data_IF_891656780514
#
_entry.id   IF_891656780514
#
_cell.length_a   1.000
_cell.length_b   1.000
_cell.length_c   1.000
_cell.angle_alpha   90.00
_cell.angle_beta   90.00
_cell.angle_gamma   90.00
#
_symmetry.space_group_name_H-M   'P 1'
#
loop_
_entity.id
_entity.type
_entity.pdbx_description
1 polymer ?
#
# COMPACT_ATOMS: atom_id res chain seq x y z
N UNK A 1 13.40 -17.81 1.88
CA UNK A 1 12.26 -17.34 0.95
C UNK A 1 11.04 -17.00 1.15
N UNK A 2 10.28 -16.25 0.79
CA UNK A 2 9.72 -15.00 1.14
C UNK A 2 8.02 -16.48 1.10
N UNK A 3 6.77 -15.90 1.78
CA UNK A 3 5.96 -16.44 2.15
C UNK A 3 5.56 -17.65 2.40
N UNK A 4 7.11 -17.93 3.28
CA UNK A 4 7.18 -19.59 4.10
C UNK A 4 7.32 -19.01 5.44
N UNK A 5 7.03 -20.13 6.53
CA UNK A 5 7.45 -19.66 7.41
C UNK A 5 8.78 -19.38 8.67
N UNK A 6 8.74 -18.13 8.86
CA UNK A 6 10.36 -18.10 9.42
C UNK A 6 11.02 -19.30 10.60
N UNK A 7 11.79 -19.66 10.34
CA UNK A 7 12.46 -20.13 11.83
C UNK A 7 12.56 -19.14 12.76
N UNK A 8 12.51 -19.79 14.21
CA UNK A 8 12.20 -18.81 15.36
C UNK A 8 14.02 -18.28 14.88
N UNK A 9 13.39 -16.89 15.54
CA UNK A 9 14.36 -15.54 15.34
C UNK A 9 15.25 -15.55 16.59
N UNK A 10 16.32 -15.20 16.26
CA UNK A 10 17.55 -14.94 17.07
C UNK A 10 17.44 -13.86 17.75
N UNK A 11 18.28 -13.35 18.73
CA UNK A 11 17.78 -12.14 19.28
C UNK A 11 18.01 -11.18 18.69
N UNK A 12 19.21 -11.14 17.97
CA UNK A 12 19.52 -9.90 16.16
C UNK A 12 18.27 -10.01 15.27
N UNK A 13 17.67 -10.89 15.09
CA UNK A 13 16.85 -11.33 13.80
C UNK A 13 15.54 -10.39 14.43
N UNK A 14 14.71 -10.73 16.02
CA UNK A 14 13.70 -10.18 16.26
C UNK A 14 14.04 -8.81 16.33
N UNK A 15 15.88 -8.19 16.68
CA UNK A 15 15.99 -6.48 16.64
C UNK A 15 15.56 -6.30 15.47
N UNK A 16 16.39 -6.67 14.96
CA UNK A 16 16.21 -6.16 12.97
C UNK A 16 14.35 -6.08 12.58
N UNK A 17 13.57 -7.63 12.89
CA UNK A 17 11.76 -7.22 13.13
C UNK A 17 11.34 -5.97 13.18
N UNK A 18 11.82 -5.83 14.43
CA UNK A 18 11.25 -4.59 15.53
C UNK A 18 11.80 -3.60 14.76
N UNK A 19 12.63 -2.81 15.12
CA UNK A 19 12.92 -1.67 13.38
C UNK A 19 12.83 -1.95 12.17
N UNK A 20 12.25 -2.99 11.91
CA UNK A 20 11.33 -3.04 10.34
C UNK A 20 9.81 -2.44 10.43
N UNK A 21 9.92 -3.32 11.36
CA UNK A 21 7.93 -3.31 11.60
C UNK A 21 7.38 -1.40 11.91
N UNK A 22 9.02 -1.06 12.98
CA UNK A 22 8.86 0.50 13.41
C UNK A 22 8.92 1.13 11.76
N UNK A 23 9.56 1.04 11.03
CA UNK A 23 9.84 1.61 10.07
C UNK A 23 8.62 1.93 9.29
N UNK A 24 7.81 0.91 8.67
CA UNK A 24 6.92 0.59 7.52
C UNK A 24 6.14 0.95 8.35
N UNK A 25 5.65 0.89 9.53
CA UNK A 25 4.18 1.21 10.46
C UNK A 25 4.30 2.53 10.18
N UNK A 26 5.95 3.29 10.77
CA UNK A 26 5.74 4.88 11.15
C UNK A 26 5.81 5.39 9.70
N UNK A 27 6.16 5.23 8.82
CA UNK A 27 6.23 5.54 7.56
C UNK A 27 4.79 5.43 6.98
N UNK A 28 3.92 4.73 7.09
CA UNK A 28 2.28 4.64 7.00
C UNK A 28 1.83 5.92 7.76
N UNK A 29 2.01 5.69 8.99
CA UNK A 29 1.45 6.87 9.95
C UNK A 29 2.00 7.93 9.93
N UNK A 30 3.27 8.43 9.33
CA UNK A 30 3.82 9.73 8.98
C UNK A 30 2.82 10.72 7.64
N UNK A 31 2.50 9.45 6.62
CA UNK A 31 1.27 9.95 5.45
C UNK A 31 0.26 10.10 5.67
N UNK A 32 -0.65 9.25 6.56
CA UNK A 32 -1.65 9.41 7.20
C UNK A 32 -2.07 11.01 8.18
N UNK A 33 -0.94 11.25 8.61
CA UNK A 33 -1.46 12.51 9.35
C UNK A 33 -0.28 13.49 8.52
N UNK A 34 -0.13 13.69 7.43
CA UNK A 34 1.11 14.88 6.71
C UNK A 34 2.03 15.51 7.58
N UNK A 35 3.06 14.26 8.49
CA UNK A 35 4.60 14.62 8.94
C UNK A 35 5.25 14.20 7.85
N UNK A 36 5.57 15.09 6.95
CA UNK A 36 6.63 14.80 5.63
C UNK A 36 7.77 14.66 5.96
N UNK A 37 7.81 15.63 6.75
CA UNK A 37 9.73 15.59 6.98
C UNK A 37 10.53 14.30 7.77
N UNK A 38 9.50 13.98 8.82
CA UNK A 38 9.41 12.33 9.06
C UNK A 38 9.57 11.16 8.11
N UNK A 39 8.44 11.36 7.08
CA UNK A 39 8.36 9.93 6.28
C UNK A 39 9.56 10.31 5.45
N UNK A 40 9.84 11.11 4.57
CA UNK A 40 11.46 11.43 3.99
C UNK A 40 12.33 10.93 5.03
N UNK A 41 12.76 10.39 6.37
CA UNK A 41 13.59 9.65 6.69
C UNK A 41 13.45 7.90 6.40
N UNK A 42 12.01 7.81 5.91
CA UNK A 42 11.75 6.29 6.17
C UNK A 42 12.52 5.73 4.15
N UNK A 43 12.71 6.44 3.59
CA UNK A 43 13.09 5.89 2.34
C UNK A 43 14.14 5.95 1.57
N UNK A 44 14.78 5.52 0.74
CA UNK A 44 16.24 5.03 0.50
C UNK A 44 16.10 6.26 -0.69
N UNK A 45 17.15 6.84 -0.80
CA UNK A 45 17.62 7.84 -2.03
C UNK A 45 16.85 7.22 -3.12
N UNK A 46 17.17 6.47 -4.03
CA UNK A 46 16.60 5.49 -4.59
C UNK A 46 16.01 4.97 -5.00
N UNK A 47 15.14 5.17 -3.70
CA UNK A 47 13.38 4.29 -3.38
C UNK A 47 12.51 3.96 -4.63
N UNK A 48 11.42 3.54 -5.12
CA UNK A 48 10.58 3.63 -5.86
C UNK A 48 9.05 2.51 -5.25
N UNK A 49 8.31 3.45 -5.85
CA UNK A 49 6.52 3.33 -5.54
C UNK A 49 5.96 3.20 -6.66
N UNK A 50 4.79 2.08 -6.27
CA UNK A 50 4.07 1.96 -7.35
C UNK A 50 2.46 1.27 -6.49
N UNK A 51 1.70 2.18 -6.72
CA UNK A 51 0.34 2.03 -6.17
C UNK A 51 -0.52 2.66 -7.58
N UNK A 52 -2.28 2.30 -6.97
CA UNK A 52 -3.10 2.86 -7.56
C UNK A 52 -3.00 4.35 -8.47
N UNK A 53 -2.54 4.94 -7.84
CA UNK A 53 -2.49 6.64 -8.61
C UNK A 53 -1.36 6.85 -8.29
N UNK A 54 -0.01 6.42 -8.46
CA UNK A 54 0.84 6.97 -8.21
C UNK A 54 2.28 5.48 -8.24
N UNK A 55 3.10 6.26 -9.65
CA UNK A 55 4.61 5.48 -9.81
C UNK A 55 5.50 6.41 -10.22
N UNK A 56 6.53 5.94 -9.00
CA UNK A 56 8.17 7.31 -9.43
C UNK A 56 9.13 6.84 -8.11
N UNK A 57 9.78 7.80 -7.78
CA UNK A 57 10.42 7.56 -6.54
C UNK A 57 9.59 7.69 -4.78
N UNK A 58 10.59 7.30 -4.14
CA UNK A 58 9.68 7.01 -3.02
C UNK A 58 9.50 8.85 -2.48
N UNK A 59 10.46 9.60 -2.95
CA UNK A 59 10.86 11.20 -2.77
C UNK A 59 9.18 11.46 -3.63
N UNK A 60 9.72 11.43 -5.03
CA UNK A 60 8.20 11.95 -5.29
C UNK A 60 6.91 11.15 -5.04
N UNK A 61 6.53 10.57 -4.48
CA UNK A 61 5.65 10.03 -3.46
C UNK A 61 5.04 10.88 -2.40
N UNK A 62 6.35 11.34 -1.84
CA UNK A 62 6.05 12.53 -0.78
C UNK A 62 5.31 13.23 -1.45
N UNK A 63 5.69 14.41 -2.37
CA UNK A 63 5.79 15.15 -3.41
C UNK A 63 4.18 14.92 -3.51
N UNK A 64 3.85 14.07 -4.21
CA UNK A 64 2.26 14.13 -4.62
C UNK A 64 1.54 13.69 -3.49
N UNK A 65 2.00 12.59 -2.30
CA UNK A 65 1.07 12.88 -1.46
C UNK A 65 0.51 14.21 -0.90
N UNK A 66 1.33 15.46 -0.62
CA UNK A 66 1.25 16.81 -0.10
C UNK A 66 0.45 17.23 -0.79
N UNK A 67 0.18 17.01 -2.09
CA UNK A 67 -1.25 17.92 -3.12
C UNK A 67 -2.43 17.27 -3.18
N UNK A 68 -2.32 15.58 -2.49
CA UNK A 68 -3.51 15.46 -1.91
C UNK A 68 -4.53 15.99 -0.87
N UNK A 69 -5.74 16.65 -1.33
CA UNK A 69 -6.71 17.53 -0.82
C UNK A 69 -7.80 16.13 0.21
N UNK A 70 -7.76 15.02 -0.43
CA UNK A 70 -8.80 14.49 -0.07
C UNK A 70 -7.87 13.19 1.28
N UNK A 71 -7.98 13.11 2.68
CA UNK A 71 -7.57 12.07 3.01
C UNK A 71 -7.95 11.23 2.86
N UNK A 72 -6.89 9.86 2.85
CA UNK A 72 -7.27 8.34 2.93
C UNK A 72 -6.75 7.77 3.49
N UNK A 73 -6.89 7.86 4.82
CA UNK A 73 -6.56 6.81 6.08
C UNK A 73 -6.17 5.39 5.96
N UNK A 74 -5.11 5.17 6.61
CA UNK A 74 -5.05 3.53 6.61
C UNK A 74 -5.55 2.56 7.82
N UNK A 75 -6.19 1.89 8.06
CA UNK A 75 -6.49 0.80 9.17
C UNK A 75 -5.35 -0.61 8.76
N UNK A 76 -4.22 -0.44 9.66
CA UNK A 76 -3.17 -1.34 9.87
C UNK A 76 -3.83 -2.43 10.60
N UNK A 77 -3.60 -4.08 9.86
CA UNK A 77 -4.05 -4.81 10.83
C UNK A 77 -2.44 -5.96 10.82
N UNK A 78 -2.47 -7.10 10.48
CA UNK A 78 -0.98 -7.92 10.83
C UNK A 78 -0.30 -7.48 10.03
N UNK A 79 1.68 -7.27 10.10
CA UNK A 79 2.60 -7.34 9.20
C UNK A 79 3.66 -8.71 9.43
N UNK A 80 4.31 -9.01 8.13
CA UNK A 80 4.79 -10.16 8.20
C UNK A 80 5.86 -9.69 7.66
N UNK A 81 6.99 -10.11 8.17
CA UNK A 81 8.73 -9.70 7.56
C UNK A 81 9.01 -11.14 7.58
N UNK A 82 9.77 -10.85 6.28
CA UNK A 82 11.00 -11.64 5.90
C UNK A 82 12.19 -11.03 6.07
N UNK A 83 13.64 -11.82 6.63
CA UNK A 83 14.81 -11.38 6.52
C UNK A 83 15.61 -11.82 5.92
N UNK A 84 17.10 -11.50 5.12
CA UNK A 84 17.76 -12.07 4.48
C UNK A 84 18.66 -11.47 4.75
N UNK A 85 20.03 -10.94 5.40
CA UNK A 85 21.11 -10.34 5.94
C UNK A 85 20.48 -8.56 5.94
N UNK A 86 21.25 -7.84 4.93
CA UNK A 86 21.08 -6.61 4.94
C UNK A 86 19.51 -6.32 4.00
N UNK A 87 18.77 -6.87 3.73
CA UNK A 87 17.51 -7.34 2.84
C UNK A 87 15.86 -7.36 3.98
N UNK A 88 14.81 -6.86 3.77
CA UNK A 88 13.54 -7.72 3.88
C UNK A 88 12.57 -7.58 3.16
N UNK A 89 11.68 -8.45 3.42
CA UNK A 89 10.39 -7.90 2.92
C UNK A 89 8.88 -8.00 3.92
N UNK A 90 8.65 -6.50 4.07
CA UNK A 90 7.12 -6.85 5.02
C UNK A 90 6.12 -6.43 4.19
N UNK A 91 5.23 -7.32 4.52
CA UNK A 91 3.88 -7.81 4.29
C UNK A 91 2.64 -6.87 5.20
N UNK A 92 2.60 -5.61 5.07
CA UNK A 92 1.29 -5.32 5.76
C UNK A 92 -0.09 -5.09 5.36
N UNK A 93 -0.97 -5.99 5.89
CA UNK A 93 -2.20 -6.15 5.60
C UNK A 93 -2.73 -4.64 5.83
N UNK A 94 -3.88 -4.03 4.92
CA UNK A 94 -4.41 -2.73 5.09
C UNK A 94 -5.89 -2.44 4.52
N UNK A 95 -6.85 -1.28 5.58
CA UNK A 95 -7.92 -1.28 4.42
C UNK A 95 -7.65 0.60 4.45
N UNK A 96 -7.40 0.90 3.25
CA UNK A 96 -7.12 2.23 2.23
C UNK A 96 -8.91 2.59 2.88
N UNK A 97 -9.34 3.72 3.52
CA UNK A 97 -10.13 4.57 3.84
C UNK A 97 -10.49 5.71 3.15
N UNK A 98 -11.41 6.01 2.75
CA UNK A 98 -11.84 7.34 2.47
C UNK A 98 -13.02 8.03 1.54
N UNK A 99 -13.29 9.24 1.96
CA UNK A 99 -14.62 10.17 1.50
C UNK A 99 -14.95 9.46 0.05
N UNK A 100 -16.01 10.01 -0.28
CA UNK A 100 -16.50 10.81 -2.01
C UNK A 100 -17.71 11.21 -2.04
N UNK A 101 -18.26 11.76 -2.80
CA UNK A 101 -19.39 12.41 -3.05
C UNK A 101 -19.78 11.97 -4.42
N UNK A 102 -20.71 11.08 -4.69
CA UNK A 102 -21.60 10.62 -5.78
C UNK A 102 -22.89 10.56 -5.83
N UNK A 103 -23.61 11.82 -6.68
CA UNK A 103 -24.06 11.94 -6.98
C UNK A 103 -25.06 12.94 -6.19
N UNK A 104 -24.35 13.29 -5.02
CA UNK A 104 -24.73 13.72 -3.83
C UNK A 104 -25.19 13.61 -2.38
N UNK A 105 -24.44 12.12 -2.68
CA UNK A 105 -24.46 11.12 -1.46
C UNK A 105 -22.82 11.79 -1.06
N UNK A 106 -22.96 11.25 0.48
CA UNK A 106 -21.44 11.16 1.10
C UNK A 106 -21.39 9.54 1.25
N UNK A 107 -20.38 8.90 0.38
CA UNK A 107 -19.69 7.62 0.26
C UNK A 107 -18.52 6.76 0.95
N UNK A 108 -18.39 6.09 1.84
CA UNK A 108 -17.03 5.44 2.36
C UNK A 108 -16.62 4.38 1.72
N UNK A 109 -14.77 4.94 1.16
CA UNK A 109 -15.00 3.77 0.72
C UNK A 109 -14.07 2.43 2.01
N UNK A 110 -14.51 1.38 1.55
CA UNK A 110 -13.33 0.21 1.92
C UNK A 110 -12.68 -0.27 1.08
N UNK A 111 -10.78 -0.17 0.97
CA UNK A 111 -10.34 -0.84 -0.16
C UNK A 111 -8.87 -1.73 0.56
N UNK A 112 -9.05 -3.01 0.50
CA UNK A 112 -8.28 -4.16 0.96
C UNK A 112 -7.39 -4.34 0.24
N UNK A 113 -6.20 -4.45 0.98
CA UNK A 113 -4.70 -4.04 0.17
C UNK A 113 -3.43 -4.78 0.97
N UNK A 114 -2.70 -5.68 0.30
CA UNK A 114 -1.76 -5.83 0.80
C UNK A 114 -0.41 -4.60 0.65
N UNK A 115 -0.11 -4.12 1.73
CA UNK A 115 1.24 -3.18 1.17
C UNK A 115 2.31 -3.68 1.46
N UNK A 116 3.20 -4.02 0.28
CA UNK A 116 4.47 -4.85 0.36
C UNK A 116 6.07 -3.58 -0.43
N UNK A 117 6.92 -3.93 1.29
CA UNK A 117 7.80 -3.33 1.56
C UNK A 117 8.91 -4.25 1.20
N UNK A 118 9.67 -3.50 0.49
CA UNK A 118 11.10 -4.28 0.21
C UNK A 118 12.16 -2.81 0.65
N UNK A 119 13.02 -3.60 1.82
CA UNK A 119 13.50 -2.62 3.19
C UNK A 119 14.94 -3.63 3.22
N UNK A 120 15.83 -1.92 3.11
CA UNK A 120 17.29 -2.75 2.81
C UNK A 120 17.95 -1.64 4.28
N UNK A 121 19.09 -2.51 4.76
CA UNK A 121 19.77 -2.05 5.44
C UNK A 121 21.27 -1.24 5.06
N UNK A 122 21.42 0.51 5.04
CA UNK A 122 22.17 0.66 4.63
C UNK A 122 23.11 1.36 6.09
N UNK A 123 24.18 1.59 6.31
CA UNK A 123 25.14 2.06 7.54
C UNK A 123 24.44 1.13 8.77
N UNK A 124 23.81 0.01 8.45
CA UNK A 124 23.01 -0.03 10.49
C UNK A 124 21.71 0.65 10.37
N UNK A 125 21.37 0.96 9.55
CA UNK A 125 19.97 1.73 9.46
C UNK A 125 18.76 0.72 8.66
N UNK A 126 17.57 0.59 8.90
CA UNK A 126 16.45 0.19 7.79
C UNK A 126 15.82 1.03 7.02
N UNK A 127 15.74 1.12 5.68
CA UNK A 127 15.16 2.32 4.95
C UNK A 127 14.15 0.92 3.95
N UNK A 128 13.13 2.02 3.57
CA UNK A 128 12.46 1.37 2.49
C UNK A 128 13.09 1.76 1.48
N UNK A 129 13.68 0.97 0.34
CA UNK A 129 13.46 0.88 -0.76
C UNK A 129 12.42 0.43 -2.23
N UNK A 130 11.57 -0.42 -1.84
CA UNK A 130 10.26 -0.47 -2.49
C UNK A 130 9.32 -0.22 -1.92
N UNK A 131 8.18 0.52 -1.78
CA UNK A 131 6.91 0.31 -1.57
C UNK A 131 5.79 0.16 -2.75
N UNK A 132 4.88 -1.11 -2.75
CA UNK A 132 3.87 -1.64 -3.47
C UNK A 132 2.41 -1.88 -3.44
N UNK A 133 1.39 -2.18 -3.89
CA UNK A 133 0.36 -2.04 -3.52
C UNK A 133 -0.32 -3.83 -4.23
N UNK A 134 -0.19 -4.89 -3.45
CA UNK A 134 -1.20 -6.18 -3.86
C UNK A 134 -2.97 -5.67 -3.38
N UNK A 135 -3.71 -5.70 -4.71
CA UNK A 135 -5.45 -5.29 -3.86
C UNK A 135 -5.79 -6.53 -3.51
N UNK A 136 -6.92 -6.26 -3.12
CA UNK A 136 -7.86 -7.70 -2.55
C UNK A 136 -9.73 -7.61 -3.23
N UNK A 137 -10.21 -6.25 -2.48
CA UNK A 137 -11.58 -6.31 -2.73
C UNK A 137 -11.75 -5.10 -2.16
N UNK A 138 -12.55 -4.60 -2.85
CA UNK A 138 -13.20 -3.25 -1.74
C UNK A 138 -14.93 -3.03 -1.87
N UNK A 139 -15.37 -2.09 -1.34
CA UNK A 139 -16.58 -1.20 -1.49
C UNK A 139 -16.60 -0.32 -0.98
N UNK A 140 -17.66 0.28 -1.50
CA UNK A 140 -18.41 1.74 -1.74
C UNK A 140 -20.24 1.73 -0.93
N UNK A 141 -20.23 2.43 0.66
CA UNK A 141 -21.25 1.91 0.86
C UNK A 141 -21.70 4.17 1.53
N UNK A 142 -23.10 3.89 1.57
CA UNK A 142 -23.39 4.99 1.55
C UNK A 142 -23.20 5.38 3.28
N UNK A 143 -22.65 6.73 3.77
CA UNK A 143 -22.40 6.89 5.25
C UNK A 143 -23.58 7.02 5.94
N UNK A 144 -24.73 7.61 5.36
CA UNK A 144 -26.25 7.59 5.92
C UNK A 144 -27.06 6.32 5.43
N UNK A 145 -27.23 5.41 5.75
CA UNK A 145 -28.02 4.32 5.68
C UNK A 145 -29.37 4.37 4.90
N UNK A 146 -29.84 5.47 4.91
CA UNK A 146 -31.04 5.99 4.36
C UNK A 146 -30.70 6.97 3.15
N UNK A 147 -29.71 6.87 2.35
CA UNK A 147 -29.33 7.42 1.49
C UNK A 147 -28.86 6.05 0.42
N UNK A 148 -28.80 6.50 -0.86
CA UNK A 148 -28.46 5.43 -1.81
C UNK A 148 -27.62 6.69 -2.82
N UNK A 149 -26.75 6.36 -3.75
CA UNK A 149 -26.19 6.48 -4.08
C UNK A 149 -26.60 6.04 -5.90
N UNK A 150 -26.87 6.55 -6.60
CA UNK A 150 -27.11 4.97 -7.93
C UNK A 150 -25.74 5.87 -8.66
N UNK A 151 -24.91 4.36 -8.45
CA UNK A 151 -23.99 4.32 -9.14
C UNK A 151 -23.79 3.30 -10.20
N UNK A 152 -23.79 3.80 -11.38
CA UNK A 152 -23.99 2.45 -12.49
C UNK A 152 -23.13 1.99 -12.95
N UNK A 153 -23.33 0.69 -12.94
CA UNK A 153 -22.22 -0.87 -13.02
C UNK A 153 -21.47 -0.77 -13.74
N UNK A 154 -21.47 -0.24 -14.95
CA UNK A 154 -20.87 0.10 -16.30
C UNK A 154 -19.57 1.07 -16.06
N UNK A 155 -19.55 2.14 -14.83
CA UNK A 155 -18.70 2.93 -14.09
C UNK A 155 -17.52 1.84 -13.70
N UNK A 156 -18.04 0.71 -12.70
CA UNK A 156 -17.53 0.33 -12.37
C UNK A 156 -17.04 -1.28 -12.76
N UNK A 157 -17.41 -1.10 -14.50
CA UNK A 157 -16.95 -2.35 -15.27
C UNK A 157 -15.40 -2.27 -15.66
N UNK A 158 -15.52 -0.94 -15.95
CA UNK A 158 -14.12 -0.36 -16.49
C UNK A 158 -13.14 -0.72 -15.73
N UNK A 159 -12.89 -1.00 -14.50
CA UNK A 159 -12.00 -1.20 -13.46
C UNK A 159 -11.98 -2.36 -12.63
N UNK A 160 -10.80 -2.89 -11.82
CA UNK A 160 -10.24 -4.23 -11.95
C UNK A 160 -11.25 -4.44 -10.57
N UNK A 161 -12.01 -5.43 -10.32
CA UNK A 161 -12.46 -6.20 -9.25
C UNK A 161 -11.97 -6.02 -8.10
N UNK A 162 -10.59 -5.76 -7.88
CA UNK A 162 -9.65 -6.30 -6.70
C UNK A 162 -9.86 -4.28 -6.60
N UNK A 163 -9.83 -3.86 -7.39
CA UNK A 163 -9.94 -2.28 -6.59
C UNK A 163 -10.58 -1.65 -7.72
N UNK A 164 -11.65 -1.95 -7.50
CA UNK A 164 -13.06 -0.78 -8.53
C UNK A 164 -13.70 0.14 -7.65
N UNK A 165 -13.85 0.38 -6.83
CA UNK A 165 -14.36 1.11 -5.85
C UNK A 165 -13.50 2.26 -6.14
N UNK A 166 -12.05 1.96 -5.15
CA UNK A 166 -10.88 2.63 -5.30
C UNK A 166 -10.74 3.70 -6.53
N UNK A 167 -10.64 2.98 -7.74
CA UNK A 167 -10.30 3.45 -8.50
C UNK A 167 -11.31 4.39 -9.16
N UNK A 168 -12.26 3.61 -8.95
CA UNK A 168 -13.41 5.67 -9.35
C UNK A 168 -13.71 6.50 -8.29
N UNK A 169 -13.37 5.98 -7.34
CA UNK A 169 -13.14 7.40 -6.09
C UNK A 169 -12.00 8.23 -6.39
N UNK A 170 -10.65 7.24 -6.77
CA UNK A 170 -9.50 8.23 -7.38
C UNK A 170 -9.83 8.91 -8.76
N UNK A 171 -10.65 8.29 -9.77
CA UNK A 171 -10.89 8.98 -11.04
C UNK A 171 -11.58 10.39 -10.64
N UNK A 172 -12.62 10.46 -9.64
CA UNK A 172 -13.52 10.80 -9.69
C UNK A 172 -12.39 12.37 -8.66
N UNK A 173 -11.69 11.80 -7.96
CA UNK A 173 -10.97 13.22 -7.67
C UNK A 173 -9.41 13.93 -8.34
N UNK A 174 -9.71 13.11 -9.87
CA UNK A 174 -8.61 13.28 -10.51
C UNK A 174 -7.63 13.12 -10.81
N UNK A 175 -7.66 11.66 -10.34
CA UNK A 175 -6.16 10.73 -10.58
C UNK A 175 -6.43 10.14 -11.42
N UNK A 176 -5.26 9.58 -12.37
CA UNK A 176 -5.26 8.22 -13.46
C UNK A 176 -5.24 7.19 -12.65
N UNK A 177 -5.52 5.90 -13.16
CA UNK A 177 -5.32 4.96 -12.06
C UNK A 177 -4.78 3.38 -13.53
N UNK A 178 -3.99 3.20 -12.74
CA UNK A 178 -3.11 1.74 -12.90
C UNK A 178 -3.82 0.61 -13.11
N UNK A 179 -4.60 0.41 -13.70
CA UNK A 179 -5.22 -0.82 -13.80
C UNK A 179 -4.69 -2.17 -14.44
N UNK A 180 -2.93 -2.29 -14.30
CA UNK A 180 -2.45 -3.73 -14.22
C UNK A 180 -1.94 -3.44 -13.03
N UNK A 181 -2.25 -3.01 -11.58
CA UNK A 181 -1.37 -3.57 -10.62
C UNK A 181 -1.93 -4.79 -9.79
N UNK A 182 -1.40 -5.46 -9.03
CA UNK A 182 -0.83 -6.99 -8.89
C UNK A 182 -2.23 -7.01 -7.62
N UNK A 183 -3.40 -8.12 -8.06
CA UNK A 183 -4.50 -7.76 -7.45
C UNK A 183 -4.89 -9.53 -7.46
N UNK A 184 -5.88 -10.35 -6.19
CA UNK A 184 -6.36 -11.59 -6.21
C UNK A 184 -6.85 -11.71 -7.42
N UNK A 185 -8.11 -11.38 -7.71
CA UNK A 185 -8.40 -11.71 -9.13
C UNK A 185 -7.55 -11.45 -10.79
N UNK A 186 -5.65 -11.47 -10.59
CA UNK A 186 -5.12 -12.15 -11.44
C UNK A 186 -4.08 -12.91 -10.69
N UNK A 187 -4.42 -13.87 -10.35
CA UNK A 187 -3.74 -14.82 -9.46
C UNK A 187 -2.05 -15.07 -9.77
N UNK A 188 -2.09 -15.04 -11.46
CA UNK A 188 -0.66 -15.53 -11.48
C UNK A 188 0.19 -14.17 -11.86
N UNK A 189 -0.29 -13.06 -11.92
CA UNK A 189 0.64 -11.66 -11.73
C UNK A 189 0.91 -11.59 -10.05
N UNK A 190 -0.19 -12.01 -9.54
CA UNK A 190 0.40 -11.89 -7.79
C UNK A 190 1.34 -12.41 -7.67
N UNK A 191 1.46 -14.05 -8.12
CA UNK A 191 2.75 -14.58 -8.26
C UNK A 191 4.30 -14.32 -8.77
N UNK A 192 3.86 -14.28 -9.44
CA UNK A 192 5.15 -13.25 -10.40
C UNK A 192 5.84 -11.73 -9.46
N UNK A 193 4.55 -11.33 -8.80
CA UNK A 193 5.01 -10.53 -8.53
C UNK A 193 5.95 -10.47 -7.02
N UNK A 194 5.06 -11.64 -6.25
CA UNK A 194 5.76 -12.32 -5.29
C UNK A 194 7.37 -13.16 -5.59
N UNK A 195 7.27 -13.86 -7.19
CA UNK A 195 8.28 -13.95 -7.26
C UNK A 195 9.80 -13.37 -6.94
N UNK A 196 9.35 -12.21 -7.91
CA UNK A 196 10.65 -10.73 -8.21
C UNK A 196 10.33 -10.15 -6.65
N UNK A 197 10.11 -10.37 -5.71
CA UNK A 197 10.06 -9.86 -3.94
C UNK A 197 11.11 -10.91 -3.93
N UNK A 198 10.90 -12.17 -3.82
CA UNK A 198 11.91 -13.23 -3.43
C UNK A 198 13.65 -13.32 -4.01
N UNK A 199 13.37 -12.76 -5.09
CA UNK A 199 14.26 -12.92 -5.78
C UNK A 199 15.50 -11.64 -5.31
N UNK A 200 14.99 -10.70 -5.25
CA UNK A 200 15.38 -9.42 -4.56
C UNK A 200 16.03 -9.63 -3.33
N UNK A 201 14.74 -10.29 -2.15
CA UNK A 201 15.05 -10.48 -0.75
C UNK A 201 16.64 -11.94 -0.83
N UNK A 202 16.60 -12.38 -1.70
CA UNK A 202 17.90 -13.27 -1.67
C UNK A 202 18.89 -12.62 -2.36
N UNK A 203 19.40 -12.28 -3.12
CA UNK A 203 20.37 -11.37 -3.51
C UNK A 203 21.30 -10.89 -2.51
#
# INVERSE_FOLDING_TARGET
MLLTRNEPFTAEKIQAKADILELVQFERFCRDNALWDAMETCFTKDSNVKISWFQGTGHGFIEASKKMTNPAPHKIYNTQVWIKNDRAVAIMQATIQTRTIINGVEMELNSDAKLVTRVERIDGKWYINAFEGVYEKDSLMPVVPSKNADVPAELLANFRKSYACLALSLTLNGYEIDNNLPGIDRPEQVTQFFKEADEWLLQ
#
